data_IF_112661763458
#
_entry.id   IF_112661763458
#
_cell.length_a   1.000
_cell.length_b   1.000
_cell.length_c   1.000
_cell.angle_alpha   90.00
_cell.angle_beta   90.00
_cell.angle_gamma   90.00
#
_symmetry.space_group_name_H-M   'P 1'
#
loop_
_entity.id
_entity.type
_entity.pdbx_description
1 polymer ?
#
# COMPACT_ATOMS: atom_id res chain seq x y z
N UNK A 1 17.29 26.15 7.20
CA UNK A 1 18.16 24.95 6.66
C UNK A 1 17.83 24.75 4.78
N UNK A 2 16.95 24.66 4.68
CA UNK A 2 16.42 24.35 2.80
C UNK A 2 17.24 25.38 1.97
N UNK A 3 17.32 26.61 2.52
CA UNK A 3 18.24 27.71 1.61
C UNK A 3 19.49 27.34 2.01
N UNK A 4 20.12 26.81 2.88
CA UNK A 4 21.23 26.45 3.03
C UNK A 4 21.99 25.38 1.88
N UNK A 5 21.09 24.39 2.13
CA UNK A 5 21.12 23.26 1.24
C UNK A 5 20.97 23.47 -0.10
N UNK A 6 20.11 24.23 -0.71
CA UNK A 6 20.11 24.65 -1.85
C UNK A 6 21.26 25.13 -2.89
N UNK A 7 21.89 25.97 -1.58
CA UNK A 7 23.35 26.62 -2.04
C UNK A 7 24.41 25.30 -2.31
N UNK A 8 24.37 24.59 -1.33
CA UNK A 8 25.34 23.24 -1.03
C UNK A 8 25.34 22.19 -2.03
N UNK A 9 24.18 21.70 -2.41
CA UNK A 9 23.63 21.08 -3.66
C UNK A 9 24.24 21.30 -4.69
N UNK A 10 24.85 22.92 -5.16
CA UNK A 10 25.02 23.66 -6.61
C UNK A 10 26.65 22.74 -6.44
N UNK A 11 27.23 22.58 -5.61
CA UNK A 11 28.78 21.77 -5.57
C UNK A 11 28.68 20.49 -6.25
N UNK A 12 29.41 20.30 -7.10
CA UNK A 12 29.21 18.50 -7.82
C UNK A 12 30.04 17.83 -6.82
N UNK A 13 30.73 17.89 -5.86
CA UNK A 13 30.77 17.07 -4.84
C UNK A 13 30.56 17.24 -3.79
N UNK A 14 29.69 18.16 -3.44
CA UNK A 14 29.04 18.39 -2.47
C UNK A 14 28.05 16.71 -1.34
N UNK A 15 27.58 15.95 -2.68
CA UNK A 15 26.59 14.89 -1.74
C UNK A 15 28.09 14.03 -1.67
N UNK A 16 29.02 13.77 -2.80
CA UNK A 16 29.72 12.61 -2.43
C UNK A 16 30.72 12.85 -0.75
N UNK A 17 30.80 14.27 -0.52
CA UNK A 17 31.77 14.27 0.47
C UNK A 17 31.10 14.59 1.38
N UNK A 18 29.59 14.65 1.81
CA UNK A 18 28.62 14.20 2.76
C UNK A 18 28.56 12.12 2.85
N UNK A 19 28.38 11.70 1.61
CA UNK A 19 28.88 10.26 1.48
C UNK A 19 30.16 9.50 2.13
N UNK A 20 31.06 10.36 1.66
CA UNK A 20 32.38 9.76 1.87
C UNK A 20 32.59 9.99 3.88
N UNK A 21 32.14 11.40 4.40
CA UNK A 21 32.58 11.64 5.48
C UNK A 21 31.13 10.88 6.51
N UNK A 22 30.01 10.54 6.28
CA UNK A 22 28.74 10.38 6.98
C UNK A 22 28.91 8.56 7.06
N UNK A 23 29.29 8.19 5.58
CA UNK A 23 29.16 6.74 5.57
C UNK A 23 30.60 6.08 5.41
N UNK A 24 31.21 6.57 4.19
CA UNK A 24 32.83 5.98 3.99
C UNK A 24 33.83 5.84 5.33
N UNK A 25 34.15 6.98 5.41
CA UNK A 25 35.11 7.29 6.41
C UNK A 25 34.51 7.15 7.91
N UNK A 26 32.81 7.17 8.38
CA UNK A 26 32.30 6.92 9.82
C UNK A 26 32.58 5.87 10.23
N UNK A 27 33.46 5.77 11.09
CA UNK A 27 33.70 4.48 12.23
C UNK A 27 32.58 4.12 13.20
N UNK A 28 31.50 5.19 13.29
CA UNK A 28 30.59 4.05 13.69
C UNK A 28 29.73 3.82 12.82
N UNK A 29 30.10 2.48 12.71
CA UNK A 29 28.97 1.57 12.10
C UNK A 29 29.00 0.26 12.04
N UNK A 30 27.55 -0.21 12.32
CA UNK A 30 27.98 -1.88 12.72
C UNK A 30 27.51 -2.40 10.85
N UNK A 31 27.73 -3.96 11.54
CA UNK A 31 27.75 -4.49 10.07
C UNK A 31 26.47 -5.62 11.24
N UNK A 32 25.84 -5.49 10.73
CA UNK A 32 24.74 -6.70 10.89
C UNK A 32 24.42 -8.07 9.99
N UNK A 33 25.04 -9.19 10.20
CA UNK A 33 24.46 -10.49 9.39
C UNK A 33 23.47 -11.51 10.04
N UNK A 34 22.72 -11.30 9.72
CA UNK A 34 21.24 -12.34 9.82
C UNK A 34 21.51 -14.04 8.99
N UNK A 35 22.17 -14.80 9.76
CA UNK A 35 21.67 -16.15 9.07
C UNK A 35 20.30 -16.73 9.59
N UNK A 36 19.52 -17.47 8.64
CA UNK A 36 18.88 -18.37 8.77
C UNK A 36 18.79 -19.66 9.98
N UNK A 37 17.87 -19.75 10.75
CA UNK A 37 18.37 -20.84 12.24
C UNK A 37 17.09 -21.14 12.66
N UNK A 38 16.86 -22.44 11.91
CA UNK A 38 15.99 -23.48 12.61
C UNK A 38 15.29 -23.84 13.65
N UNK A 39 16.86 -23.93 14.40
CA UNK A 39 16.48 -24.51 16.35
C UNK A 39 16.69 -23.00 16.93
N UNK A 40 16.45 -21.77 16.53
CA UNK A 40 16.39 -20.71 17.22
C UNK A 40 15.50 -20.59 18.22
N UNK A 41 14.06 -20.70 17.81
CA UNK A 41 12.87 -20.86 18.85
C UNK A 41 13.33 -21.70 19.93
N UNK A 42 13.88 -22.80 19.75
CA UNK A 42 13.87 -24.30 20.46
C UNK A 42 14.90 -23.88 21.54
N UNK A 43 15.80 -22.89 20.86
CA UNK A 43 17.00 -22.44 22.16
C UNK A 43 16.43 -21.22 22.78
N UNK A 44 15.76 -20.59 22.49
CA UNK A 44 15.25 -19.28 23.30
C UNK A 44 14.34 -19.95 24.50
N UNK A 45 13.54 -21.29 23.97
CA UNK A 45 12.68 -21.81 24.87
C UNK A 45 12.88 -22.00 25.82
N UNK A 46 14.41 -23.18 25.02
CA UNK A 46 15.24 -23.63 26.81
C UNK A 46 15.92 -22.19 27.42
N UNK A 47 16.71 -21.78 27.00
CA UNK A 47 17.43 -20.78 27.69
C UNK A 47 15.99 -19.53 28.26
N UNK A 48 14.92 -19.80 28.47
CA UNK A 48 14.16 -18.89 28.88
C UNK A 48 13.28 -20.03 30.17
N UNK A 49 12.72 -21.07 29.90
CA UNK A 49 12.74 -22.60 31.17
C UNK A 49 13.88 -22.24 31.88
N UNK A 50 15.59 -22.32 31.93
CA UNK A 50 16.62 -22.84 32.42
C UNK A 50 16.28 -21.20 33.09
N UNK A 51 16.15 -20.31 32.69
CA UNK A 51 16.07 -18.89 33.63
C UNK A 51 14.98 -18.50 34.72
N UNK A 52 13.94 -19.08 34.07
CA UNK A 52 12.74 -19.29 35.12
C UNK A 52 12.76 -20.44 35.57
N UNK A 53 13.44 -21.44 35.90
CA UNK A 53 13.56 -22.07 37.02
C UNK A 53 14.73 -21.87 38.12
N UNK A 54 16.04 -21.35 37.45
CA UNK A 54 16.96 -20.57 38.37
C UNK A 54 15.97 -19.22 39.20
N UNK A 55 15.08 -18.39 38.64
CA UNK A 55 14.19 -17.54 39.18
C UNK A 55 13.66 -18.13 40.49
N UNK A 56 12.97 -19.35 39.94
CA UNK A 56 11.96 -20.08 40.62
C UNK A 56 12.30 -20.70 41.76
N UNK A 57 13.82 -21.30 42.22
CA UNK A 57 14.49 -21.84 43.12
C UNK A 57 14.80 -20.96 43.70
N UNK A 58 14.89 -19.15 43.67
CA UNK A 58 15.38 -17.94 44.36
C UNK A 58 14.02 -17.53 45.24
N UNK A 59 13.05 -18.38 44.73
CA UNK A 59 11.61 -17.79 45.38
C UNK A 59 11.40 -17.93 46.66
N UNK A 60 11.27 -17.56 47.94
CA UNK A 60 10.24 -17.92 49.25
C UNK A 60 8.94 -17.84 49.05
N UNK A 61 8.10 -18.46 50.11
CA UNK A 61 6.64 -18.85 50.06
C UNK A 61 5.67 -17.18 49.83
N UNK A 62 6.71 -16.11 50.58
CA UNK A 62 6.43 -15.22 50.73
C UNK A 62 6.03 -13.94 49.05
N UNK A 63 7.35 -14.15 48.56
CA UNK A 63 7.29 -13.69 46.92
C UNK A 63 6.62 -14.47 46.05
N UNK A 64 6.37 -15.99 46.27
CA UNK A 64 5.37 -17.03 45.03
C UNK A 64 3.72 -16.71 46.14
N UNK A 65 3.40 -15.88 47.00
CA UNK A 65 2.38 -15.34 47.48
C UNK A 65 2.08 -13.89 47.01
N UNK A 66 3.28 -12.91 46.74
CA UNK A 66 3.31 -11.80 46.22
C UNK A 66 3.09 -11.67 44.47
N UNK A 67 3.55 -12.87 43.48
CA UNK A 67 3.15 -12.98 42.62
C UNK A 67 2.04 -14.05 42.01
N UNK A 68 1.59 -14.72 42.66
CA UNK A 68 -0.03 -14.81 42.64
C UNK A 68 -1.00 -13.62 42.99
N UNK A 69 -0.65 -12.82 44.24
CA UNK A 69 -1.52 -12.10 44.71
C UNK A 69 -1.45 -10.47 43.23
N UNK A 70 -0.31 -10.23 42.56
CA UNK A 70 0.21 -8.92 41.47
C UNK A 70 -0.29 -9.58 40.46
N UNK A 71 -0.51 -11.33 39.96
CA UNK A 71 -1.42 -11.80 39.06
C UNK A 71 -2.87 -12.07 38.83
N UNK A 72 -3.72 -11.62 40.23
CA UNK A 72 -4.63 -11.89 40.43
C UNK A 72 -5.08 -10.13 40.17
N UNK A 73 -4.27 -9.25 40.80
CA UNK A 73 -4.38 -8.09 40.50
C UNK A 73 -4.50 -7.27 39.08
N UNK A 74 -3.67 -8.20 38.47
CA UNK A 74 -3.85 -7.98 37.32
C UNK A 74 -4.74 -8.30 36.10
N UNK A 75 -5.58 -9.63 36.39
CA UNK A 75 -6.57 -9.91 35.85
C UNK A 75 -7.62 -9.51 36.25
N UNK A 76 -7.78 -9.15 36.97
CA UNK A 76 -8.93 -8.22 37.59
C UNK A 76 -8.70 -6.75 37.20
N UNK A 77 -7.96 -6.12 36.95
CA UNK A 77 -7.59 -4.73 36.21
C UNK A 77 -7.98 -5.00 35.15
N UNK A 78 -7.23 -5.72 34.14
CA UNK A 78 -7.68 -6.69 32.56
C UNK A 78 -9.25 -6.86 32.34
N UNK A 79 -10.34 -7.67 33.74
CA UNK A 79 -11.41 -7.75 33.79
C UNK A 79 -12.52 -6.50 33.54
N UNK A 80 -11.78 -5.10 34.68
CA UNK A 80 -12.37 -4.24 34.94
C UNK A 80 -12.82 -3.53 33.58
N UNK A 81 -14.06 -3.00 33.61
CA UNK A 81 -14.32 -1.89 32.50
C UNK A 81 -14.75 -0.08 32.93
N UNK A 82 -14.03 0.13 32.23
CA UNK A 82 -13.13 1.81 32.16
C UNK A 82 -14.41 2.51 31.76
N UNK A 83 -14.75 3.67 32.96
CA UNK A 83 -16.25 4.17 32.79
C UNK A 83 -15.91 5.35 31.13
N UNK A 84 -16.74 4.76 30.28
CA UNK A 84 -16.80 5.49 29.17
C UNK A 84 -16.54 6.67 28.85
N UNK A 85 -17.35 7.23 29.88
CA UNK A 85 -17.86 8.71 30.25
C UNK A 85 -16.17 9.51 30.55
N UNK A 86 -14.98 8.64 30.63
CA UNK A 86 -14.04 9.95 30.89
C UNK A 86 -13.77 10.32 29.22
N UNK A 87 -14.02 9.24 28.09
CA UNK A 87 -13.91 9.82 26.84
C UNK A 87 -14.46 10.96 26.06
N UNK A 88 -14.53 12.01 25.62
CA UNK A 88 -14.86 12.70 24.74
C UNK A 88 -15.74 12.16 24.08
N UNK A 89 -17.11 12.33 23.90
CA UNK A 89 -18.46 11.89 22.98
C UNK A 89 -18.79 12.59 22.42
N UNK A 90 -18.80 11.95 21.11
CA UNK A 90 -19.21 12.61 19.93
C UNK A 90 -21.00 12.25 19.68
N UNK A 91 -21.41 13.64 19.94
CA UNK A 91 -23.35 14.00 19.54
C UNK A 91 -23.42 13.99 18.24
N UNK A 92 -24.93 14.04 18.04
CA UNK A 92 -25.61 13.80 16.72
C UNK A 92 -25.63 15.82 16.38
N UNK A 93 -24.79 16.37 17.23
CA UNK A 93 -24.64 17.64 17.18
C UNK A 93 -23.51 17.74 16.68
N UNK A 94 -22.05 17.14 16.27
CA UNK A 94 -20.82 17.29 16.17
C UNK A 94 -20.87 16.48 14.75
N UNK A 95 -22.16 16.07 14.34
CA UNK A 95 -22.13 15.26 13.07
C UNK A 95 -22.27 16.34 11.82
N UNK A 96 -21.32 16.72 11.15
CA UNK A 96 -22.37 17.89 9.84
C UNK A 96 -23.12 17.88 9.25
N UNK A 97 -24.41 18.93 9.22
CA UNK A 97 -25.62 18.51 8.64
C UNK A 97 -25.43 18.58 7.08
N UNK A 98 -24.26 18.74 6.58
CA UNK A 98 -23.77 18.47 5.11
C UNK A 98 -22.42 17.61 4.92
N UNK A 99 -22.82 16.76 3.42
CA UNK A 99 -21.30 16.36 3.26
C UNK A 99 -20.68 17.30 2.77
N UNK A 100 -19.05 17.48 3.22
CA UNK A 100 -18.05 17.86 2.20
C UNK A 100 -18.06 17.51 0.95
N UNK A 101 -18.80 18.10 -0.27
CA UNK A 101 -18.53 17.34 -1.44
C UNK A 101 -17.36 18.67 -1.96
N UNK A 102 -16.15 17.79 -2.64
CA UNK A 102 -15.65 18.77 -3.75
C UNK A 102 -16.76 19.13 -4.54
N UNK A 103 -16.51 20.43 -5.17
CA UNK A 103 -17.10 20.96 -6.24
C UNK A 103 -16.14 21.34 -7.30
N UNK A 104 -16.32 20.50 -8.51
CA UNK A 104 -15.52 20.70 -9.62
C UNK A 104 -16.07 21.36 -11.03
N UNK A 105 -15.32 21.47 -11.67
CA UNK A 105 -16.00 21.89 -12.98
C UNK A 105 -15.56 21.01 -14.40
N UNK A 106 -16.21 21.10 -14.90
CA UNK A 106 -16.43 20.87 -16.14
C UNK A 106 -16.14 20.39 -16.97
N UNK A 107 -14.66 20.27 -17.98
CA UNK A 107 -14.31 20.70 -19.09
C UNK A 107 -14.60 20.17 -20.08
N UNK A 108 -14.96 20.40 -21.34
CA UNK A 108 -14.77 19.50 -22.67
C UNK A 108 -14.14 20.12 -23.68
N UNK A 109 -12.71 19.20 -23.96
CA UNK A 109 -12.17 19.71 -25.31
C UNK A 109 -12.11 18.31 -26.03
N UNK A 110 -11.76 18.39 -27.50
CA UNK A 110 -11.39 17.46 -27.98
C UNK A 110 -12.21 15.73 -27.65
N UNK A 111 -13.23 15.94 -27.90
CA UNK A 111 -14.43 14.58 -27.38
C UNK A 111 -14.02 13.97 -25.90
N UNK A 112 -13.19 14.97 -24.88
CA UNK A 112 -12.62 14.17 -23.91
C UNK A 112 -13.44 15.35 -22.55
N UNK A 113 -14.39 14.98 -21.90
CA UNK A 113 -14.62 15.29 -20.36
C UNK A 113 -13.18 15.58 -19.83
N UNK A 114 -13.17 16.56 -18.92
CA UNK A 114 -11.95 16.86 -17.79
C UNK A 114 -12.99 17.04 -16.56
N UNK A 115 -12.91 16.38 -15.86
CA UNK A 115 -13.34 16.94 -14.01
C UNK A 115 -12.17 17.75 -13.46
N UNK A 116 -12.27 19.29 -13.09
CA UNK A 116 -11.46 19.89 -12.73
C UNK A 116 -11.56 20.08 -10.80
N UNK A 117 -11.18 19.81 -10.42
CA UNK A 117 -11.10 19.94 -9.13
C UNK A 117 -10.53 21.12 -8.58
N UNK A 118 -10.74 22.79 -7.77
CA UNK A 118 -9.63 23.33 -7.37
C UNK A 118 -10.16 23.09 -5.94
N UNK A 119 -8.64 22.26 -5.24
CA UNK A 119 -8.87 22.04 -3.66
C UNK A 119 -6.99 22.29 -3.30
N UNK A 120 -6.99 22.67 -2.37
CA UNK A 120 -6.11 23.48 -1.66
C UNK A 120 -5.14 22.23 -1.04
N UNK A 121 -4.03 21.79 -2.35
CA UNK A 121 -3.43 20.46 -2.21
C UNK A 121 -2.11 20.94 -1.70
N UNK A 122 -1.68 22.27 -1.44
CA UNK A 122 -0.69 22.52 -0.72
C UNK A 122 0.59 22.17 -1.73
N UNK A 123 0.12 22.62 -3.19
CA UNK A 123 1.20 22.49 -4.03
C UNK A 123 1.22 21.48 -4.88
N UNK A 124 0.39 20.11 -4.64
CA UNK A 124 0.55 18.84 -5.33
C UNK A 124 -0.52 19.28 -6.72
N UNK A 125 -0.28 18.43 -7.32
CA UNK A 125 -1.15 18.40 -8.79
C UNK A 125 -1.32 17.06 -8.44
N UNK A 126 -2.70 16.18 -8.68
CA UNK A 126 -3.70 15.17 -8.55
C UNK A 126 -4.19 14.54 -9.97
N UNK A 127 -3.66 13.59 -11.07
CA UNK A 127 -4.58 13.07 -12.16
C UNK A 127 -4.80 11.81 -12.03
N UNK A 128 -5.43 11.81 -12.94
CA UNK A 128 -6.80 10.58 -13.17
C UNK A 128 -7.10 10.48 -14.46
N UNK A 129 -6.80 9.70 -15.30
CA UNK A 129 -7.49 9.27 -16.28
C UNK A 129 -8.29 7.92 -16.26
N UNK A 130 -9.08 8.14 -16.28
CA UNK A 130 -10.26 7.04 -16.41
C UNK A 130 -11.21 6.86 -17.73
N UNK A 131 -10.65 5.66 -17.70
CA UNK A 131 -11.47 4.94 -19.27
C UNK A 131 -12.41 3.69 -18.66
N UNK A 132 -14.32 3.96 -19.36
CA UNK A 132 -14.33 2.86 -19.37
C UNK A 132 -14.10 1.43 -20.34
N UNK A 133 -14.13 0.30 -18.90
CA UNK A 133 -13.70 -1.04 -19.88
C UNK A 133 -14.72 -1.95 -20.38
N UNK A 134 -13.30 -1.97 -21.73
CA UNK A 134 -14.23 -2.69 -22.76
C UNK A 134 -15.12 -3.99 -22.49
N UNK A 135 -15.88 -4.34 -22.78
CA UNK A 135 -16.46 -6.11 -22.92
C UNK A 135 -14.67 -6.92 -23.39
N UNK A 136 -14.42 -7.52 -22.00
CA UNK A 136 -13.70 -8.63 -21.95
C UNK A 136 -13.41 -9.76 -22.15
N UNK A 137 -12.84 -10.75 -23.10
CA UNK A 137 -13.34 -12.14 -22.77
C UNK A 137 -12.77 -12.64 -21.75
N UNK A 138 -13.07 -13.75 -21.55
CA UNK A 138 -12.97 -14.25 -19.78
C UNK A 138 -11.30 -14.53 -19.93
N UNK A 139 -10.69 -14.43 -20.56
CA UNK A 139 -8.96 -14.83 -20.92
C UNK A 139 -8.61 -13.32 -20.27
N UNK A 140 -8.71 -12.36 -20.91
CA UNK A 140 -8.54 -11.10 -20.72
C UNK A 140 -8.80 -10.57 -19.52
N UNK A 141 -9.90 -11.06 -18.89
CA UNK A 141 -10.74 -10.22 -17.58
C UNK A 141 -9.84 -11.52 -16.12
N UNK A 142 -9.03 -12.52 -16.55
CA UNK A 142 -8.21 -12.84 -15.50
C UNK A 142 -6.91 -12.73 -15.64
N UNK A 143 -6.55 -11.83 -16.66
CA UNK A 143 -5.42 -11.42 -17.15
C UNK A 143 -5.26 -10.06 -16.31
N UNK A 144 -6.52 -9.29 -16.28
CA UNK A 144 -6.61 -7.50 -15.86
C UNK A 144 -5.72 -7.33 -14.52
N UNK A 145 -6.25 -7.79 -13.24
CA UNK A 145 -5.47 -7.68 -12.50
C UNK A 145 -3.96 -7.84 -12.18
N UNK A 146 -2.85 -8.62 -13.10
CA UNK A 146 -1.92 -8.67 -13.29
C UNK A 146 -1.18 -7.69 -14.22
N UNK A 147 -2.19 -7.43 -15.23
CA UNK A 147 -1.81 -6.09 -16.03
C UNK A 147 -1.58 -4.84 -15.36
N UNK A 148 -2.85 -4.82 -14.46
CA UNK A 148 -2.67 -3.68 -14.17
C UNK A 148 -1.38 -3.42 -12.84
N UNK A 149 -1.30 -4.49 -12.50
CA UNK A 149 0.25 -4.08 -11.67
C UNK A 149 1.72 -4.48 -12.48
N UNK A 150 1.31 -4.51 -13.45
CA UNK A 150 2.82 -4.62 -14.48
C UNK A 150 3.00 -3.40 -14.91
N UNK A 151 1.81 -2.71 -15.26
CA UNK A 151 1.74 -1.26 -16.60
C UNK A 151 2.66 -0.59 -16.34
N UNK A 152 2.65 -0.60 -14.61
CA UNK A 152 3.50 1.12 -13.92
C UNK A 152 4.64 0.39 -13.78
N UNK A 153 5.17 -0.65 -13.81
CA UNK A 153 6.43 -1.44 -13.44
C UNK A 153 7.36 -1.55 -14.45
N UNK A 154 6.92 -1.91 -15.95
CA UNK A 154 7.60 -2.38 -17.54
C UNK A 154 8.27 -0.90 -17.62
N UNK A 155 9.05 -1.42 -18.91
CA UNK A 155 9.40 -0.06 -19.74
C UNK A 155 8.82 -0.13 -20.83
N UNK A 156 8.53 1.26 -21.10
CA UNK A 156 8.13 1.81 -22.07
C UNK A 156 8.84 2.79 -23.25
N UNK A 157 8.39 2.60 -24.02
CA UNK A 157 9.29 3.23 -25.64
C UNK A 157 10.47 2.80 -26.11
N UNK A 158 11.53 3.29 -25.30
CA UNK A 158 13.10 3.17 -25.63
C UNK A 158 13.57 3.17 -24.36
N UNK A 159 12.92 3.20 -23.34
CA UNK A 159 13.15 2.96 -22.06
C UNK A 159 13.14 1.41 -21.18
N UNK A 160 13.92 0.90 -20.67
CA UNK A 160 13.63 -0.16 -20.39
C UNK A 160 13.15 0.20 -18.86
N UNK A 161 12.36 -0.60 -17.90
CA UNK A 161 11.82 -0.95 -16.45
C UNK A 161 13.04 0.38 -15.32
N UNK A 162 14.13 0.45 -15.90
CA UNK A 162 14.96 1.09 -14.54
C UNK A 162 14.83 2.35 -15.07
N UNK A 163 14.91 2.66 -16.64
CA UNK A 163 15.17 4.06 -16.73
C UNK A 163 13.39 4.58 -16.39
N UNK A 164 12.15 4.17 -16.44
CA UNK A 164 10.92 4.15 -16.47
C UNK A 164 10.45 4.66 -14.69
N UNK A 165 11.32 3.68 -13.79
CA UNK A 165 10.84 3.71 -12.68
C UNK A 165 12.17 5.29 -12.02
N UNK A 166 13.16 5.35 -12.90
CA UNK A 166 13.91 6.62 -12.30
C UNK A 166 13.63 7.93 -13.17
N UNK A 167 12.54 7.66 -14.10
CA UNK A 167 11.69 8.68 -14.64
C UNK A 167 10.78 9.23 -13.75
N UNK A 168 9.83 8.20 -13.92
CA UNK A 168 8.17 8.11 -12.36
C UNK A 168 9.54 8.90 -11.61
N UNK A 169 10.19 8.63 -10.44
CA UNK A 169 10.68 8.66 -9.31
C UNK A 169 11.10 10.09 -8.95
N UNK A 170 11.61 10.86 -10.59
CA UNK A 170 12.46 11.96 -10.83
C UNK A 170 10.86 13.32 -11.06
N UNK A 171 10.01 12.73 -11.56
CA UNK A 171 8.84 13.13 -11.60
C UNK A 171 7.65 14.02 -10.92
N UNK A 172 7.02 12.45 -10.00
CA UNK A 172 6.02 12.26 -9.34
C UNK A 172 6.31 11.76 -8.31
N UNK A 173 5.36 11.54 -7.01
CA UNK A 173 4.92 10.45 -6.15
C UNK A 173 4.45 9.42 -6.67
N UNK A 174 4.60 8.53 -7.67
CA UNK A 174 4.39 7.51 -8.07
C UNK A 174 3.18 7.23 -9.29
N UNK A 175 2.89 6.16 -9.70
CA UNK A 175 2.15 5.90 -10.64
C UNK A 175 1.14 4.99 -10.12
N UNK A 176 -0.07 4.65 -10.11
CA UNK A 176 -0.61 3.89 -10.02
C UNK A 176 -1.72 3.26 -10.62
N UNK A 177 -2.06 2.06 -11.49
CA UNK A 177 -2.57 1.54 -12.42
C UNK A 177 -3.84 0.43 -11.68
N UNK A 178 -5.24 0.88 -11.61
CA UNK A 178 -5.98 -0.64 -11.32
C UNK A 178 -7.47 -0.34 -12.11
N UNK A 179 -8.28 -1.28 -11.79
CA UNK A 179 -9.50 -1.42 -12.37
C UNK A 179 -10.39 -1.58 -11.08
N UNK A 180 -11.76 -0.80 -11.21
CA UNK A 180 -12.63 -0.67 -10.80
C UNK A 180 -14.12 -1.20 -11.02
N UNK A 181 -14.25 -2.23 -10.34
CA UNK A 181 -15.53 -2.87 -10.64
C UNK A 181 -16.90 -3.08 -10.03
N UNK A 182 -17.91 -2.27 -10.12
CA UNK A 182 -18.80 -1.58 -9.05
C UNK A 182 -20.12 -1.95 -9.76
N UNK A 183 -21.16 -2.86 -8.68
CA UNK A 183 -22.35 -2.80 -9.27
C UNK A 183 -23.55 -1.71 -9.24
N UNK A 184 -24.31 -1.49 -10.51
CA UNK A 184 -24.94 0.10 -10.32
C UNK A 184 -25.83 0.36 -8.65
N UNK A 185 -26.36 1.27 -8.26
CA UNK A 185 -26.96 1.60 -7.05
C UNK A 185 -28.21 0.83 -7.25
N UNK A 186 -28.75 1.48 -8.68
CA UNK A 186 -30.49 1.02 -8.63
C UNK A 186 -30.70 -0.48 -9.11
N UNK A 187 -29.97 -0.92 -10.14
CA UNK A 187 -29.75 -2.72 -10.89
C UNK A 187 -28.66 -3.51 -9.99
N UNK A 188 -29.16 -4.45 -9.45
CA UNK A 188 -27.80 -4.92 -8.67
C UNK A 188 -27.53 -6.21 -9.79
N UNK A 189 -27.51 -6.34 -10.84
CA UNK A 189 -27.64 -7.11 -11.91
C UNK A 189 -26.76 -6.51 -13.19
N UNK A 190 -26.53 -4.99 -12.85
CA UNK A 190 -25.94 -3.98 -13.90
C UNK A 190 -24.20 -3.96 -13.14
N UNK A 191 -23.39 -3.56 -14.00
CA UNK A 191 -22.19 -3.20 -13.26
C UNK A 191 -21.49 -2.42 -14.57
N UNK A 192 -20.44 -1.28 -13.61
CA UNK A 192 -19.75 -0.27 -14.34
C UNK A 192 -18.73 -0.90 -13.76
N UNK A 193 -17.77 -1.02 -14.94
CA UNK A 193 -16.12 -1.21 -14.60
C UNK A 193 -15.32 -0.46 -15.16
N UNK A 194 -14.73 0.14 -15.20
CA UNK A 194 -13.39 1.55 -15.13
C UNK A 194 -12.18 1.23 -15.00
N UNK A 195 -11.22 1.64 -15.56
CA UNK A 195 -9.66 1.25 -15.65
C UNK A 195 -9.17 2.92 -15.45
N UNK A 196 -8.43 2.68 -14.27
CA UNK A 196 -7.85 3.85 -14.32
C UNK A 196 -5.98 4.02 -14.04
N UNK A 197 -5.92 5.03 -14.62
CA UNK A 197 -4.13 5.36 -14.01
C UNK A 197 -4.10 6.60 -13.35
N UNK A 198 -3.74 6.88 -12.16
CA UNK A 198 -3.40 8.21 -11.29
C UNK A 198 -2.20 8.53 -11.19
N UNK A 199 -1.86 9.36 -10.81
CA UNK A 199 -0.73 9.99 -10.47
C UNK A 199 -0.67 11.14 -9.83
N UNK A 200 0.31 11.25 -8.57
CA UNK A 200 0.25 12.57 -8.32
C UNK A 200 2.11 13.58 -8.32
N UNK A 201 2.15 14.62 -8.49
CA UNK A 201 3.19 15.99 -8.55
C UNK A 201 3.31 16.89 -7.96
N UNK A 202 4.45 17.56 -7.74
CA UNK A 202 4.58 18.62 -7.74
C UNK A 202 3.65 19.59 -8.77
N UNK A 203 3.22 20.97 -8.55
CA UNK A 203 2.84 21.42 -9.49
C UNK A 203 3.37 21.76 -10.76
N UNK A 204 5.08 21.91 -10.17
CA UNK A 204 5.60 22.73 -11.26
C UNK A 204 5.86 21.45 -12.48
N UNK A 205 5.59 20.22 -12.41
CA UNK A 205 6.11 18.96 -12.78
C UNK A 205 4.85 18.76 -13.14
N UNK A 206 3.64 18.97 -13.51
CA UNK A 206 2.48 18.80 -13.68
C UNK A 206 1.99 18.13 -15.44
N UNK A 207 3.08 18.89 -16.33
CA UNK A 207 3.40 18.77 -17.50
C UNK A 207 4.01 17.32 -17.91
N UNK A 208 4.90 17.23 -17.07
CA UNK A 208 5.82 16.04 -17.23
C UNK A 208 5.50 14.78 -16.60
N UNK A 209 4.36 14.70 -15.76
CA UNK A 209 3.62 13.99 -15.37
C UNK A 209 2.35 13.63 -15.98
N UNK A 210 1.81 14.09 -16.60
CA UNK A 210 0.49 14.03 -18.31
C UNK A 210 1.55 13.17 -19.26
N UNK A 211 2.44 13.49 -19.54
CA UNK A 211 3.83 13.40 -20.35
C UNK A 211 3.90 11.35 -19.91
N UNK A 212 4.42 11.61 -18.84
CA UNK A 212 4.77 10.39 -18.12
C UNK A 212 3.53 9.44 -18.11
N UNK A 213 2.43 9.66 -17.51
CA UNK A 213 0.80 8.89 -17.60
C UNK A 213 0.52 8.63 -19.03
N UNK A 214 0.71 9.44 -20.34
CA UNK A 214 0.26 9.33 -21.66
C UNK A 214 1.28 7.79 -21.67
N UNK A 215 2.98 8.06 -21.95
CA UNK A 215 3.64 7.00 -22.46
C UNK A 215 3.23 5.86 -21.85
N UNK A 216 2.93 6.05 -20.33
CA UNK A 216 2.59 5.06 -19.93
C UNK A 216 1.65 3.85 -20.41
N UNK A 217 0.54 4.68 -20.73
CA UNK A 217 -0.79 3.94 -21.79
C UNK A 217 -0.03 3.37 -22.98
N UNK A 218 0.88 4.59 -23.51
CA UNK A 218 0.53 4.28 -25.19
C UNK A 218 1.38 3.32 -25.79
N UNK A 219 3.00 3.26 -24.64
CA UNK A 219 4.52 2.63 -25.00
C UNK A 219 4.64 1.40 -24.25
N UNK A 220 3.71 1.35 -23.16
CA UNK A 220 4.22 0.03 -22.25
C UNK A 220 4.73 -0.93 -23.27
N UNK A 221 5.90 -1.86 -22.39
CA UNK A 221 6.29 -3.01 -22.97
C UNK A 221 6.41 -3.89 -22.59
N UNK A 222 6.15 -4.94 -22.82
CA UNK A 222 5.75 -6.38 -22.08
C UNK A 222 7.05 -7.33 -22.62
N UNK A 223 8.12 -7.07 -23.59
CA UNK A 223 8.91 -7.91 -23.91
C UNK A 223 10.11 -8.18 -23.32
N UNK A 224 10.10 -7.54 -21.74
CA UNK A 224 11.07 -7.31 -20.73
C UNK A 224 10.66 -9.15 -20.11
N UNK A 225 10.91 -10.02 -20.73
CA UNK A 225 9.85 -11.38 -20.02
C UNK A 225 11.01 -11.97 -18.58
N UNK A 226 12.01 -11.20 -18.53
CA UNK A 226 12.61 -11.30 -16.97
C UNK A 226 11.45 -10.44 -15.97
N UNK A 227 11.71 -9.26 -16.33
CA UNK A 227 10.59 -8.47 -15.13
C UNK A 227 9.16 -8.57 -15.08
N UNK A 228 8.66 -9.31 -16.07
CA UNK A 228 7.85 -9.94 -15.91
C UNK A 228 7.72 -10.84 -14.97
N UNK A 229 8.36 -11.83 -15.56
CA UNK A 229 8.27 -13.05 -14.57
C UNK A 229 8.49 -12.70 -13.06
N UNK A 230 9.58 -11.86 -12.46
CA UNK A 230 9.89 -11.61 -11.50
C UNK A 230 8.67 -10.50 -10.72
N UNK A 231 7.87 -9.65 -11.61
CA UNK A 231 6.64 -9.28 -10.71
C UNK A 231 5.57 -10.32 -10.78
N UNK A 232 5.33 -11.28 -11.88
CA UNK A 232 4.08 -12.49 -11.09
C UNK A 232 4.63 -12.97 -10.08
N UNK A 233 5.88 -13.47 -9.92
CA UNK A 233 6.88 -14.08 -8.88
C UNK A 233 6.18 -13.49 -7.61
N UNK A 234 6.46 -11.96 -7.16
CA UNK A 234 5.87 -10.94 -6.13
C UNK A 234 4.67 -11.32 -6.12
N UNK A 235 3.86 -11.12 -7.15
CA UNK A 235 2.11 -10.92 -6.92
C UNK A 235 2.08 -12.42 -5.97
N UNK A 236 3.01 -13.29 -6.61
CA UNK A 236 2.38 -14.67 -6.24
C UNK A 236 2.66 -15.35 -4.73
N UNK A 237 3.68 -14.49 -4.15
CA UNK A 237 4.41 -14.15 -3.01
C UNK A 237 3.33 -13.52 -2.08
N UNK A 238 3.06 -12.24 -2.13
CA UNK A 238 2.15 -11.43 -1.56
C UNK A 238 1.12 -12.40 -1.28
N UNK A 239 0.20 -13.26 -2.25
CA UNK A 239 -1.26 -13.61 -2.51
C UNK A 239 -1.09 -14.76 -1.26
N UNK A 240 0.00 -15.77 -1.59
CA UNK A 240 0.02 -16.79 -0.46
C UNK A 240 0.68 -16.16 0.70
N UNK A 241 1.52 -15.39 1.15
CA UNK A 241 1.36 -14.81 2.59
C UNK A 241 0.22 -14.13 3.19
N UNK A 242 -0.79 -13.66 1.96
CA UNK A 242 -2.05 -12.91 2.70
C UNK A 242 -3.18 -14.14 3.30
N UNK A 243 -2.93 -15.52 2.75
CA UNK A 243 -3.90 -15.99 2.66
C UNK A 243 -4.36 -16.31 4.22
N UNK A 244 -3.35 -16.89 5.29
CA UNK A 244 -3.46 -16.76 6.46
C UNK A 244 -3.76 -15.58 7.27
N UNK A 245 -4.25 -14.90 7.06
CA UNK A 245 -3.84 -13.51 7.84
C UNK A 245 -5.16 -12.97 6.87
N UNK A 246 -6.00 -13.50 5.96
CA UNK A 246 -7.22 -12.85 5.78
C UNK A 246 -8.23 -13.73 5.23
N UNK A 247 -8.26 -14.91 5.97
CA UNK A 247 -9.31 -15.87 5.56
C UNK A 247 -11.08 -15.45 6.38
N UNK A 248 -11.15 -14.27 6.69
CA UNK A 248 -12.33 -14.08 6.53
C UNK A 248 -12.77 -13.61 5.55
N UNK A 249 -12.00 -12.48 4.42
CA UNK A 249 -12.58 -11.63 3.50
C UNK A 249 -12.59 -12.77 2.27
N UNK A 250 -11.97 -13.53 2.23
CA UNK A 250 -11.85 -14.91 1.45
C UNK A 250 -13.21 -15.40 1.63
N UNK A 251 -13.48 -15.81 2.93
CA UNK A 251 -15.04 -16.17 3.25
C UNK A 251 -15.91 -15.37 3.02
N UNK A 252 -15.93 -13.96 2.90
CA UNK A 252 -17.27 -13.08 3.23
C UNK A 252 -17.19 -13.13 1.10
N UNK A 253 -16.04 -12.85 0.54
CA UNK A 253 -16.08 -12.96 -1.03
C UNK A 253 -16.52 -14.46 -1.76
N UNK A 254 -16.14 -15.17 -1.26
CA UNK A 254 -16.95 -16.65 -1.55
C UNK A 254 -17.95 -16.89 -1.47
N UNK A 255 -18.59 -16.52 -0.25
CA UNK A 255 -20.41 -16.48 0.32
C UNK A 255 -21.10 -15.35 -0.51
N UNK A 256 -20.52 -14.25 -1.21
CA UNK A 256 -21.24 -13.25 -1.71
C UNK A 256 -20.59 -13.72 -3.22
N UNK A 257 -20.12 -14.15 -3.65
CA UNK A 257 -20.04 -14.53 -5.08
C UNK A 257 -21.55 -14.63 -5.80
N UNK A 258 -22.25 -14.98 -5.72
CA UNK A 258 -23.79 -15.47 -6.45
C UNK A 258 -24.46 -14.18 -6.50
N UNK A 259 -24.09 -13.07 -5.11
CA UNK A 259 -25.44 -12.12 -5.17
C UNK A 259 -25.74 -10.77 -6.36
N UNK A 260 -24.45 -10.86 -6.71
CA UNK A 260 -24.08 -9.98 -8.46
C UNK A 260 -23.17 -10.23 -9.04
N UNK A 261 -23.05 -10.00 -10.47
CA UNK A 261 -22.03 -10.22 -11.28
C UNK A 261 -20.86 -9.69 -10.56
N UNK A 262 -21.14 -8.06 -10.15
CA UNK A 262 -19.81 -7.74 -9.92
C UNK A 262 -19.01 -8.71 -8.48
N UNK A 263 -19.66 -8.96 -7.84
CA UNK A 263 -19.45 -10.08 -6.68
C UNK A 263 -18.76 -11.33 -7.02
N UNK A 264 -19.47 -11.64 -8.01
CA UNK A 264 -18.75 -12.86 -8.84
C UNK A 264 -17.49 -12.58 -9.31
N UNK A 265 -17.26 -11.44 -10.58
CA UNK A 265 -16.00 -10.83 -10.64
C UNK A 265 -15.16 -10.21 -9.43
N UNK A 266 -15.09 -9.98 -8.40
CA UNK A 266 -14.73 -9.78 -7.42
C UNK A 266 -14.17 -10.98 -6.14
N UNK A 267 -14.87 -11.99 -6.47
CA UNK A 267 -14.29 -13.23 -5.90
C UNK A 267 -13.43 -13.75 -6.93
N UNK A 268 -13.60 -14.00 -8.30
CA UNK A 268 -12.50 -14.23 -9.04
C UNK A 268 -10.88 -13.25 -9.24
N UNK A 269 -11.30 -12.23 -9.28
CA UNK A 269 -9.66 -11.45 -9.20
C UNK A 269 -8.91 -11.19 -7.47
N UNK A 270 -9.51 -11.44 -6.53
CA UNK A 270 -9.04 -11.33 -4.91
C UNK A 270 -9.21 -12.55 -4.15
N UNK A 271 -10.55 -13.33 -4.90
CA UNK A 271 -10.74 -14.28 -3.91
C UNK A 271 -9.48 -15.95 -3.86
N UNK A 272 -9.77 -17.42 -3.48
CA UNK A 272 -8.85 -18.31 -3.67
C UNK A 272 -9.23 -18.71 -4.79
N UNK A 273 -9.65 -18.28 -5.93
CA UNK A 273 -9.67 -18.87 -7.10
C UNK A 273 -9.21 -18.20 -8.32
N UNK A 274 -8.70 -16.81 -7.68
CA UNK A 274 -8.03 -15.54 -8.80
C UNK A 274 -6.72 -15.79 -8.72
#
# INVERSE_FOLDING_TARGET
>A
ILVKLRIAIKSPDFIKDLVRRNLIDNFHRVRLTMIPDAKLNDRRQQAEAERLAKIKSTLDEADAARIVELSQRLADRQMREDNPDILPKVGIEDVPNKLNIAEGEVITSKNKTIHFYPQPTNGLCYQQIVTKLPQLDEDLLEILPYFSNSLTEVGCGDRDYLQMQAWQASISGGLNAFSSIRGQVDNVNETNAYYFLSSKALSRNHREMTKLMRTTLEEARFDEKGRVRELMAQVRAQREQSVMGNGHNLAMLAASSRFSPAAGLQHRFSGLQG
#
